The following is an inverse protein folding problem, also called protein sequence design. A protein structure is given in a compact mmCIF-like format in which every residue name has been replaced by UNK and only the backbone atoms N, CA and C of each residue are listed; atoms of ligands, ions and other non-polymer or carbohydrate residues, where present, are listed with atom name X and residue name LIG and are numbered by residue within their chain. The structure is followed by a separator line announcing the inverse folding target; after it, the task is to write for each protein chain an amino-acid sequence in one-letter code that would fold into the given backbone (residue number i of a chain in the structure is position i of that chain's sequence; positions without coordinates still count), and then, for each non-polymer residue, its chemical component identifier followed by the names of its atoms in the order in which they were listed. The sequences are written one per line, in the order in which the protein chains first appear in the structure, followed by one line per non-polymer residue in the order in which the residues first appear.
data_IF_336028439311
#
_entry.id   IF_336028439311
#
_cell.length_a   1.000
_cell.length_b   1.000
_cell.length_c   1.000
_cell.angle_alpha   90.00
_cell.angle_beta   90.00
_cell.angle_gamma   90.00
#
_symmetry.space_group_name_H-M   'P 1'
#
loop_
_entity.id
_entity.type
_entity.pdbx_description
1 polymer ?
#
# COMPACT_ATOMS: atom_id res chain seq x y z
N UNK A 1 -16.54 -20.81 25.40
CA UNK A 1 -16.35 -21.55 23.99
C UNK A 1 -16.58 -20.87 22.71
N UNK A 2 -18.20 -20.86 22.72
CA UNK A 2 -18.86 -20.72 21.72
C UNK A 2 -18.47 -18.87 21.42
N UNK A 3 -18.47 -17.70 22.21
CA UNK A 3 -18.40 -16.65 21.58
C UNK A 3 -17.12 -15.95 21.46
N UNK A 4 -16.33 -16.98 22.01
CA UNK A 4 -14.83 -16.76 21.60
C UNK A 4 -14.27 -17.60 20.40
N UNK A 5 -14.66 -18.36 20.12
CA UNK A 5 -14.63 -19.04 18.69
C UNK A 5 -15.47 -17.98 17.57
N UNK A 6 -16.59 -17.50 17.82
CA UNK A 6 -17.64 -16.27 16.56
C UNK A 6 -16.57 -15.10 16.74
N UNK A 7 -16.17 -14.40 17.52
CA UNK A 7 -15.07 -13.49 18.25
C UNK A 7 -13.56 -13.79 16.81
N UNK A 8 -12.68 -14.80 17.40
CA UNK A 8 -12.25 -15.41 16.23
C UNK A 8 -12.22 -15.86 14.97
N UNK A 9 -13.68 -16.28 14.65
CA UNK A 9 -14.56 -15.81 12.76
C UNK A 9 -14.41 -14.62 12.29
N UNK A 10 -14.71 -13.43 13.51
CA UNK A 10 -14.92 -12.16 12.98
C UNK A 10 -13.60 -11.42 12.51
N UNK A 11 -12.72 -11.96 13.68
CA UNK A 11 -10.90 -11.37 13.58
C UNK A 11 -10.80 -11.80 11.97
N UNK A 12 -10.70 -13.27 11.80
CA UNK A 12 -10.31 -13.98 10.77
C UNK A 12 -10.53 -13.04 9.30
N UNK A 13 -12.18 -13.60 9.44
CA UNK A 13 -12.83 -12.30 8.20
C UNK A 13 -12.37 -10.76 8.30
N UNK A 14 -11.94 -10.17 9.19
CA UNK A 14 -11.41 -8.79 8.93
C UNK A 14 -10.00 -8.89 8.47
N UNK A 15 -9.49 -10.15 8.77
CA UNK A 15 -7.67 -9.67 8.61
C UNK A 15 -8.34 -10.30 6.47
N UNK A 16 -9.48 -11.45 6.45
CA UNK A 16 -9.24 -11.31 4.83
C UNK A 16 -9.72 -10.13 4.27
N UNK A 17 -10.79 -9.50 4.95
CA UNK A 17 -11.43 -8.07 4.12
C UNK A 17 -9.93 -6.92 3.50
N UNK A 18 -9.16 -6.78 5.15
CA UNK A 18 -8.27 -6.22 4.98
C UNK A 18 -6.68 -6.44 3.95
N UNK A 19 -6.31 -7.52 4.07
CA UNK A 19 -5.49 -8.19 2.74
C UNK A 19 -5.79 -8.29 1.50
N UNK A 20 -7.09 -8.36 0.99
CA UNK A 20 -8.00 -8.45 -0.08
C UNK A 20 -7.73 -6.57 -0.48
N UNK A 21 -8.07 -5.70 0.67
CA UNK A 21 -8.02 -4.22 0.53
C UNK A 21 -6.44 -3.69 0.49
N UNK A 22 -5.78 -4.37 0.81
CA UNK A 22 -4.38 -4.04 0.64
C UNK A 22 -3.94 -4.40 -0.71
N UNK A 23 -4.15 -5.81 -1.30
CA UNK A 23 -3.84 -6.33 -2.41
C UNK A 23 -4.23 -4.92 -3.32
N UNK A 24 -5.43 -4.78 -3.88
CA UNK A 24 -6.45 -3.93 -4.53
C UNK A 24 -5.63 -2.57 -4.76
N UNK A 25 -5.58 -2.36 -3.41
CA UNK A 25 -4.87 -0.69 -2.82
C UNK A 25 -3.18 -0.80 -3.22
N UNK A 26 -2.50 -1.63 -3.61
CA UNK A 26 -1.42 -1.82 -3.54
C UNK A 26 -0.77 -0.31 -4.67
N UNK A 27 -1.12 -0.05 -5.43
CA UNK A 27 -1.10 1.05 -6.81
C UNK A 27 -1.11 2.16 -6.40
N UNK A 28 -2.24 2.54 -5.04
CA UNK A 28 -2.53 3.96 -4.80
C UNK A 28 -2.40 3.81 -3.55
N UNK A 29 -1.25 5.20 -3.36
CA UNK A 29 -0.75 5.72 -2.07
C UNK A 29 -1.22 5.35 -0.63
N UNK A 30 -3.12 6.14 -0.61
CA UNK A 30 -4.05 6.43 0.22
C UNK A 30 -4.38 4.65 0.81
N UNK A 31 -5.22 4.08 -0.47
CA UNK A 31 -5.81 2.59 0.14
C UNK A 31 -4.54 1.58 0.71
N UNK A 32 -3.12 2.04 0.08
CA UNK A 32 -2.23 0.98 0.42
C UNK A 32 -2.08 1.15 2.25
N UNK A 33 -1.00 2.42 2.73
CA UNK A 33 -1.46 3.06 3.64
C UNK A 33 -2.52 2.84 5.00
N UNK A 34 -3.65 2.75 4.11
CA UNK A 34 -5.03 3.02 4.91
C UNK A 34 -5.30 1.43 5.67
N UNK A 35 -4.59 0.48 4.68
CA UNK A 35 -4.63 -0.90 4.67
C UNK A 35 -3.50 -1.50 5.68
N UNK A 36 -2.38 -0.52 5.90
CA UNK A 36 -1.19 -1.14 6.39
C UNK A 36 -1.67 -0.44 7.79
N UNK A 37 -2.23 0.69 7.78
CA UNK A 37 -2.65 1.08 9.38
C UNK A 37 -3.66 0.68 9.79
N UNK A 38 -4.71 0.08 9.35
CA UNK A 38 -5.96 -1.23 9.78
C UNK A 38 -5.15 -2.32 9.89
N UNK A 39 -4.05 -2.95 9.73
CA UNK A 39 -3.41 -4.33 10.01
C UNK A 39 -2.57 -3.84 11.38
N UNK A 40 -1.87 -2.74 11.00
CA UNK A 40 -1.12 -2.40 12.04
C UNK A 40 -2.04 -2.27 13.39
N UNK A 41 -3.39 -1.48 13.36
CA UNK A 41 -4.38 -1.56 14.12
C UNK A 41 -4.92 -2.94 14.85
N UNK A 42 -4.84 -3.81 14.11
CA UNK A 42 -5.46 -5.30 14.22
C UNK A 42 -3.81 -6.04 15.18
N UNK A 43 -3.13 -5.77 14.49
CA UNK A 43 -2.11 -5.94 15.36
C UNK A 43 -1.80 -5.57 16.90
N UNK A 44 -1.48 -3.94 16.90
CA UNK A 44 -2.12 -3.74 18.30
C UNK A 44 -3.08 -4.03 19.40
N UNK A 45 -4.59 -4.41 18.72
CA UNK A 45 -5.18 -5.13 19.32
C UNK A 45 -4.89 -6.43 20.18
N UNK A 46 -4.18 -7.09 19.77
CA UNK A 46 -3.94 -8.22 19.72
C UNK A 46 -2.72 -8.94 20.80
N UNK A 47 -1.73 -7.32 20.72
CA UNK A 47 -0.23 -7.62 21.24
C UNK A 47 0.56 -8.27 20.60
N UNK A 48 0.30 -8.49 19.25
CA UNK A 48 1.05 -8.68 18.12
C UNK A 48 2.18 -7.81 17.74
N UNK A 49 3.21 -7.97 18.56
CA UNK A 49 4.61 -7.27 18.52
C UNK A 49 5.66 -7.20 17.14
N UNK A 50 5.20 -8.26 16.55
CA UNK A 50 6.05 -8.49 15.49
C UNK A 50 5.07 -7.89 13.93
N UNK A 51 3.59 -8.68 14.27
CA UNK A 51 3.29 -7.83 13.31
C UNK A 51 3.26 -5.88 12.91
N UNK A 52 3.07 -5.91 14.39
CA UNK A 52 2.91 -4.03 14.22
C UNK A 52 4.13 -3.69 14.19
N UNK A 53 5.70 -4.15 14.20
CA UNK A 53 7.08 -3.21 13.88
C UNK A 53 6.96 -3.94 12.47
N UNK A 54 6.02 -4.94 11.92
CA UNK A 54 6.31 -4.99 10.62
C UNK A 54 5.36 -3.91 9.53
N UNK A 55 4.34 -3.87 9.87
CA UNK A 55 3.36 -2.63 9.57
C UNK A 55 4.37 -1.35 9.75
N UNK A 56 4.42 -0.87 10.34
CA UNK A 56 5.41 0.40 11.15
C UNK A 56 6.46 0.67 9.70
N UNK A 57 6.95 -0.62 9.55
CA UNK A 57 8.28 -0.38 8.48
C UNK A 57 7.69 -0.38 7.32
N UNK A 58 6.74 -0.72 6.68
CA UNK A 58 5.37 -1.25 5.65
C UNK A 58 5.28 0.70 5.54
N UNK A 59 4.63 1.07 6.64
CA UNK A 59 4.55 2.76 6.47
C UNK A 59 5.77 3.79 6.18
N UNK A 60 6.57 3.23 6.85
CA UNK A 60 7.66 3.99 6.34
C UNK A 60 8.05 4.42 5.30
N UNK A 61 8.11 2.90 4.38
CA UNK A 61 8.79 2.89 3.23
C UNK A 61 7.83 2.19 2.38
N UNK A 62 6.82 3.05 2.55
CA UNK A 62 5.54 3.06 1.43
C UNK A 62 5.65 4.33 0.20
N UNK A 63 6.18 5.23 0.87
CA UNK A 63 6.12 6.07 -0.09
C UNK A 63 7.55 6.46 -0.97
N UNK A 64 8.70 6.27 -0.81
CA UNK A 64 9.77 5.38 -2.07
C UNK A 64 9.71 4.46 -2.48
N UNK A 65 8.92 3.45 -2.18
CA UNK A 65 8.59 2.46 -2.57
C UNK A 65 7.33 2.95 -3.84
N UNK A 66 6.33 3.52 -3.76
CA UNK A 66 5.69 3.98 -4.33
C UNK A 66 5.86 4.73 -5.53
N UNK A 67 6.88 5.89 -5.07
CA UNK A 67 7.77 6.85 -6.29
C UNK A 67 8.66 5.95 -7.40
N UNK A 68 9.17 5.14 -6.61
CA UNK A 68 9.62 4.09 -7.98
C UNK A 68 9.21 3.05 -8.13
N UNK A 69 8.12 2.86 -7.60
CA UNK A 69 7.53 1.52 -9.01
C UNK A 69 8.03 0.06 -8.18
N UNK A 70 8.03 -0.25 -7.18
CA UNK A 70 9.04 -1.45 -6.59
C UNK A 70 8.03 -2.13 -5.50
N UNK A 71 6.84 -2.63 -5.63
CA UNK A 71 6.16 -3.24 -5.13
C UNK A 71 5.38 -4.22 -6.26
N UNK A 72 5.97 -6.03 -5.52
CA UNK A 72 5.17 -6.55 -6.04
C UNK A 72 3.65 -6.63 -6.13
N UNK A 73 2.74 -6.76 -6.77
CA UNK A 73 1.46 -6.90 -6.80
C UNK A 73 0.93 -8.56 -6.11
N UNK A 74 0.13 -8.57 -5.13
CA UNK A 74 -0.44 -10.12 -4.95
C UNK A 74 0.34 -9.93 -3.42
N UNK A 75 1.20 -9.48 -2.83
CA UNK A 75 1.81 -9.77 -1.63
C UNK A 75 0.34 -9.13 -0.40
N UNK A 76 0.61 -9.89 0.23
CA UNK A 76 -0.83 -9.89 1.04
C UNK A 76 -0.62 -8.99 2.20
N UNK A 77 0.91 -8.07 2.67
CA UNK A 77 0.73 -7.12 3.61
C UNK A 77 1.37 -7.81 4.81
N UNK A 78 1.66 -8.81 5.11
CA UNK A 78 1.74 -9.25 6.65
C UNK A 78 3.52 -9.49 6.63
N UNK A 79 3.54 -9.30 8.20
CA UNK A 79 4.99 -9.33 8.69
C UNK A 79 5.53 -10.45 8.50
N UNK A 80 4.89 -11.60 8.64
CA UNK A 80 5.23 -12.66 7.94
C UNK A 80 5.88 -13.44 6.71
N UNK A 81 5.25 -12.09 5.81
CA UNK A 81 5.89 -12.27 4.42
C UNK A 81 6.51 -11.28 4.23
N UNK A 82 7.72 -11.72 3.64
CA UNK A 82 8.87 -10.61 3.29
C UNK A 82 8.04 -9.66 2.14
N UNK A 83 8.43 -7.88 2.02
CA UNK A 83 7.77 -7.42 1.34
C UNK A 83 7.73 -7.39 0.08
N UNK A 84 9.19 -7.68 -0.01
CA UNK A 84 9.92 -8.36 -1.91
C UNK A 84 9.25 -9.30 -2.31
N UNK A 85 8.46 -10.51 -1.55
CA UNK A 85 8.18 -12.28 -2.21
C UNK A 85 6.93 -11.64 -3.04
N UNK A 86 7.70 -12.08 -4.50
CA UNK A 86 6.01 -12.00 -5.29
C UNK A 86 5.29 -13.68 -4.96
N UNK A 87 4.02 -13.36 -4.64
CA UNK A 87 2.96 -13.92 -4.06
C UNK A 87 2.04 -14.41 -5.04
N UNK A 88 1.67 -15.79 -5.74
CA UNK A 88 0.54 -15.71 -6.47
C UNK A 88 -0.87 -15.07 -5.86
N UNK A 89 -1.62 -14.04 -7.07
CA UNK A 89 -2.32 -13.72 -6.59
C UNK A 89 -3.67 -14.33 -6.75
N UNK A 90 -4.93 -14.60 -6.18
CA UNK A 90 -6.25 -15.16 -5.98
C UNK A 90 -7.26 -14.84 -7.33
N UNK A 91 -7.55 -15.56 -8.23
CA UNK A 91 -7.92 -15.52 -9.37
C UNK A 91 -9.24 -14.30 -9.65
N UNK A 92 -9.67 -14.12 -8.48
CA UNK A 92 -10.77 -13.45 -8.29
C UNK A 92 -10.06 -12.05 -7.82
N UNK A 93 -9.02 -11.45 -7.56
CA UNK A 93 -8.52 -9.79 -7.99
C UNK A 93 -7.44 -10.17 -8.89
N UNK A 94 -7.04 -10.74 -9.41
CA UNK A 94 -5.92 -11.03 -10.94
C UNK A 94 -7.00 -10.39 -11.79
N UNK A 95 -8.36 -10.59 -12.65
CA UNK A 95 -8.83 -9.82 -12.95
C UNK A 95 -9.07 -8.22 -12.98
N UNK A 96 -8.69 -7.82 -11.68
CA UNK A 96 -8.52 -6.23 -11.40
C UNK A 96 -7.09 -5.92 -12.50
N UNK A 97 -6.01 -6.51 -12.62
CA UNK A 97 -4.82 -6.17 -12.58
C UNK A 97 -4.12 -6.77 -14.21
N UNK A 98 -5.30 -7.66 -14.97
CA UNK A 98 -4.59 -7.58 -16.47
C UNK A 98 -3.97 -6.84 -17.45
N UNK A 99 -4.82 -5.23 -17.04
CA UNK A 99 -4.21 -4.25 -18.56
C UNK A 99 -3.47 -3.25 -17.67
N UNK A 100 -3.24 -3.85 -16.09
CA UNK A 100 -2.57 -2.61 -15.31
C UNK A 100 -0.73 -2.81 -15.46
N UNK A 101 -0.27 -1.72 -16.01
CA UNK A 101 1.14 -1.79 -16.08
C UNK A 101 1.79 -0.17 -14.94
N UNK A 102 2.46 -1.29 -14.24
CA UNK A 102 3.19 -0.34 -12.92
C UNK A 102 3.68 1.03 -13.52
N UNK A 103 4.30 0.94 -15.03
CA UNK A 103 5.57 1.87 -15.55
C UNK A 103 4.19 3.44 -15.80
N UNK A 104 3.40 2.78 -16.47
CA UNK A 104 2.29 3.84 -16.84
C UNK A 104 1.59 4.86 -15.39
N UNK A 105 2.05 4.39 -14.34
CA UNK A 105 1.65 5.19 -12.99
C UNK A 105 2.67 5.78 -12.46
N UNK A 106 3.89 4.90 -12.84
CA UNK A 106 4.89 5.85 -12.52
C UNK A 106 5.49 7.38 -13.18
N UNK A 107 5.56 6.94 -14.47
CA UNK A 107 5.51 8.08 -15.70
C UNK A 107 4.24 9.10 -15.55
N UNK A 108 3.55 8.65 -15.43
CA UNK A 108 2.00 9.65 -15.07
C UNK A 108 2.85 10.67 -13.73
N UNK A 109 2.80 10.03 -12.36
CA UNK A 109 3.57 10.70 -11.59
C UNK A 109 4.31 11.69 -11.73
N UNK A 110 5.67 11.14 -12.03
CA UNK A 110 6.73 11.54 -12.55
C UNK A 110 6.56 13.07 -13.40
N UNK A 111 5.86 13.15 -14.70
CA UNK A 111 5.47 13.94 -15.10
C UNK A 111 5.00 15.19 -14.78
N UNK A 112 3.86 14.79 -13.94
CA UNK A 112 3.05 15.56 -12.94
C UNK A 112 4.17 16.41 -11.88
N UNK A 113 4.90 15.77 -11.23
CA UNK A 113 6.30 16.54 -10.23
C UNK A 113 6.82 17.46 -11.23
N UNK A 114 7.45 16.55 -12.35
CA UNK A 114 8.38 18.00 -13.01
C UNK A 114 7.45 18.87 -13.45
N UNK A 115 6.68 18.78 -14.05
CA UNK A 115 5.50 19.76 -14.18
C UNK A 115 5.29 20.72 -13.26
N UNK A 116 4.79 20.01 -12.31
CA UNK A 116 4.76 21.11 -10.80
C UNK A 116 5.99 21.87 -10.76
N UNK A 117 7.39 21.52 -10.91
CA UNK A 117 8.87 21.63 -10.77
C UNK A 117 8.95 22.88 -11.58
N UNK A 118 8.36 22.78 -12.76
CA UNK A 118 8.99 23.32 -14.00
C UNK A 118 7.79 24.76 -13.82
N UNK A 119 6.38 24.52 -13.08
CA UNK A 119 5.83 26.05 -13.01
C UNK A 119 6.39 26.88 -11.86
N UNK A 120 6.73 26.29 -11.16
CA UNK A 120 7.31 26.95 -9.83
C UNK A 120 8.92 27.43 -9.93
N UNK A 121 9.36 27.25 -10.79
CA UNK A 121 10.82 27.89 -10.93
C UNK A 121 10.12 28.81 -11.97
N UNK A 122 9.40 28.78 -13.06
CA UNK A 122 8.96 30.16 -13.89
C UNK A 122 8.06 31.28 -13.38
N UNK A 123 7.73 30.70 -11.96
CA UNK A 123 7.05 31.40 -11.15
C UNK A 123 8.07 32.45 -10.35
N UNK A 124 8.98 31.72 -10.41
CA UNK A 124 10.04 32.67 -9.67
C UNK A 124 10.96 33.16 -10.12
N UNK A 125 11.41 32.61 -11.66
CA UNK A 125 11.95 33.39 -12.49
C UNK A 125 11.04 35.00 -12.81
N UNK A 126 9.82 34.61 -12.90
CA UNK A 126 9.09 35.87 -13.47
C UNK A 126 8.73 37.24 -11.91
N UNK A 127 9.16 36.39 -11.07
CA UNK A 127 9.22 37.18 -9.79
C UNK A 127 10.23 38.21 -9.87
N UNK A 128 11.37 37.35 -9.66
CA UNK A 128 13.14 37.83 -10.03
C UNK A 128 13.59 38.75 -11.44
N UNK A 129 12.40 38.88 -12.21
CA UNK A 129 12.65 39.51 -13.49
C UNK A 129 11.62 40.99 -13.39
N UNK A 130 10.20 41.01 -12.24
CA UNK A 130 9.11 42.18 -12.07
C UNK A 130 9.81 43.39 -11.61
#
# INVERSE_FOLDING_TARGET
MMKSALLACDEKAALRHVVRAHILGQRYLIPHLTSHAWMMRMAWTRGDKFELLGQLRRLLFALPAWLVGWVPVGNPGLASVSPLRPVPMSQDLAVYFVNDSIWRHVLLRLGLLALAALMAFASTLLSINA
#
